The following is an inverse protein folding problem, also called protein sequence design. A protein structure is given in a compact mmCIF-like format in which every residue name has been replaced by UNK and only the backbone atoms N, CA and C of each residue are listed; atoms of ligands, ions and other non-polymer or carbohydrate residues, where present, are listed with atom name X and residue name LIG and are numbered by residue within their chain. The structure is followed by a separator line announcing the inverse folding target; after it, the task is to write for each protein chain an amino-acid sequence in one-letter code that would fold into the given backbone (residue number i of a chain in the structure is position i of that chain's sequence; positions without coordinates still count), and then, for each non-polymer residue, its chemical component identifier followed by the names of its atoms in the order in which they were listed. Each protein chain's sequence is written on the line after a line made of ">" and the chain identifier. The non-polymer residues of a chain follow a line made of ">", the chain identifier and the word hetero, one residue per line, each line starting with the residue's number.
data_IF_323986124424
#
_entry.id   IF_323986124424
#
_cell.length_a   1.000
_cell.length_b   1.000
_cell.length_c   1.000
_cell.angle_alpha   90.00
_cell.angle_beta   90.00
_cell.angle_gamma   90.00
#
_symmetry.space_group_name_H-M   'P 1'
#
loop_
_entity.id
_entity.type
_entity.pdbx_description
1 polymer ?
#
# COMPACT_ATOMS: atom_id res chain seq x y z
N UNK A 1 30.79 0.88 16.09
CA UNK A 1 30.66 0.53 16.99
C UNK A 1 28.97 1.08 17.03
N UNK A 2 28.07 -0.12 16.43
CA UNK A 2 26.74 0.22 15.94
C UNK A 2 26.00 0.73 17.10
N UNK A 3 25.17 1.57 16.92
CA UNK A 3 23.99 2.27 18.23
C UNK A 3 22.95 1.55 18.51
N UNK A 4 22.28 1.56 19.81
CA UNK A 4 21.62 0.28 20.38
C UNK A 4 19.93 0.72 19.13
N UNK A 5 20.04 2.08 18.66
CA UNK A 5 18.58 2.37 17.88
C UNK A 5 19.00 1.46 16.53
N UNK A 6 20.35 1.69 15.98
CA UNK A 6 20.75 0.74 14.85
C UNK A 6 20.90 -0.48 14.95
N UNK A 7 21.06 -1.09 15.92
CA UNK A 7 20.56 -2.73 16.37
C UNK A 7 19.23 -3.08 16.65
N UNK A 8 18.18 -2.08 16.72
CA UNK A 8 16.73 -2.24 17.02
C UNK A 8 16.12 -2.09 15.64
N UNK A 9 16.52 -1.31 14.53
CA UNK A 9 15.80 -1.57 13.47
C UNK A 9 16.15 -2.58 12.67
N UNK A 10 14.75 -3.17 12.34
CA UNK A 10 15.11 -4.80 11.39
C UNK A 10 15.40 -4.21 9.59
N UNK A 11 15.66 -3.00 9.25
CA UNK A 11 15.66 -3.24 8.05
C UNK A 11 17.57 -3.00 8.33
N UNK A 12 18.03 -3.12 9.00
CA UNK A 12 19.48 -3.61 9.23
C UNK A 12 20.12 -5.05 9.29
N UNK A 13 18.81 -5.94 9.65
CA UNK A 13 19.06 -7.48 10.24
C UNK A 13 18.35 -8.34 8.56
N UNK A 14 18.09 -7.31 7.31
CA UNK A 14 17.80 -7.67 6.32
C UNK A 14 16.21 -8.31 6.33
N UNK A 15 15.63 -7.40 6.99
CA UNK A 15 13.89 -7.44 7.18
C UNK A 15 13.60 -6.38 6.36
N UNK A 16 12.48 -6.45 5.51
CA UNK A 16 11.48 -5.10 4.86
C UNK A 16 10.37 -5.52 5.41
N UNK A 17 9.52 -4.58 5.49
CA UNK A 17 7.98 -4.01 5.88
C UNK A 17 7.19 -3.55 4.55
N UNK A 18 6.21 -5.01 4.35
CA UNK A 18 5.56 -4.47 3.26
C UNK A 18 4.14 -4.07 3.68
N UNK A 19 3.53 -3.50 2.68
CA UNK A 19 2.13 -3.71 3.27
C UNK A 19 1.11 -3.76 1.60
N UNK A 20 0.27 -4.35 1.99
CA UNK A 20 -1.01 -5.03 0.60
C UNK A 20 -2.13 -3.72 0.58
N UNK A 21 -2.63 -3.47 -0.16
CA UNK A 21 -3.30 -2.41 -0.68
C UNK A 21 -4.37 -3.08 -1.74
N UNK A 22 -5.67 -2.94 -1.09
CA UNK A 22 -6.39 -3.13 -1.93
C UNK A 22 -7.74 -2.22 -2.15
N UNK A 23 -7.64 -1.06 -3.32
CA UNK A 23 -8.18 0.11 -3.49
C UNK A 23 -9.39 -0.59 -4.03
N UNK A 24 -10.53 0.76 -3.61
CA UNK A 24 -11.49 0.66 -4.09
C UNK A 24 -11.52 1.19 -5.95
N UNK A 25 -12.29 0.41 -6.49
CA UNK A 25 -12.20 0.81 -8.35
C UNK A 25 -13.86 0.71 -8.67
N UNK A 26 -13.37 1.90 -9.51
CA UNK A 26 -14.73 2.22 -10.36
C UNK A 26 -14.36 1.70 -11.55
N UNK A 27 -15.49 0.98 -12.09
CA UNK A 27 -15.15 1.30 -13.98
C UNK A 27 -14.90 2.61 -14.91
N UNK A 28 -14.40 1.95 -15.68
CA UNK A 28 -13.82 3.24 -16.52
C UNK A 28 -13.32 4.47 -15.68
N UNK A 29 -13.07 4.85 -14.53
CA UNK A 29 -12.94 6.02 -14.02
C UNK A 29 -11.40 5.75 -13.17
N UNK A 30 -10.44 6.30 -14.05
CA UNK A 30 -8.70 5.89 -14.40
C UNK A 30 -8.36 6.96 -12.99
N UNK A 31 -9.52 8.23 -13.12
CA UNK A 31 -8.52 9.13 -12.03
C UNK A 31 -9.21 8.79 -10.72
N UNK A 32 -10.29 8.53 -10.69
CA UNK A 32 -10.39 8.01 -9.05
C UNK A 32 -9.90 6.84 -9.00
N UNK A 33 -9.49 5.76 -9.79
CA UNK A 33 -8.84 4.83 -9.03
C UNK A 33 -7.09 5.33 -9.20
N UNK A 34 -6.59 5.78 -9.39
CA UNK A 34 -5.29 6.25 -9.49
C UNK A 34 -5.30 7.11 -7.81
N UNK A 35 -5.85 7.94 -7.59
CA UNK A 35 -6.31 8.57 -6.49
C UNK A 35 -6.07 7.82 -5.35
N UNK A 36 -7.44 6.45 -5.10
CA UNK A 36 -7.69 5.47 -4.10
C UNK A 36 -5.97 5.30 -3.78
N UNK A 37 -5.58 4.64 -4.64
CA UNK A 37 -4.38 4.19 -5.01
C UNK A 37 -2.91 4.70 -4.10
N UNK A 38 -3.09 6.16 -4.44
CA UNK A 38 -1.93 7.05 -3.85
C UNK A 38 -2.00 7.12 -2.75
N UNK A 39 -3.47 7.47 -2.35
CA UNK A 39 -3.66 7.39 -1.22
C UNK A 39 -3.28 6.64 0.06
N UNK A 40 -3.38 5.27 -0.50
CA UNK A 40 -3.23 4.10 -0.08
C UNK A 40 -1.79 3.78 0.33
N UNK A 41 -0.89 4.38 -1.13
CA UNK A 41 -0.10 4.17 -0.86
C UNK A 41 1.07 5.48 -0.23
N UNK A 42 0.22 6.41 0.27
CA UNK A 42 1.05 7.60 1.33
C UNK A 42 0.73 6.89 2.58
N UNK A 43 -0.40 6.42 2.59
CA UNK A 43 -0.79 5.89 4.08
C UNK A 43 0.37 4.60 4.64
N UNK A 44 0.86 3.55 3.37
CA UNK A 44 1.86 2.68 3.54
C UNK A 44 3.29 3.29 4.25
N UNK A 45 3.49 4.58 3.22
CA UNK A 45 5.15 5.19 3.34
C UNK A 45 5.17 5.89 4.75
N UNK A 46 4.26 6.78 4.98
CA UNK A 46 3.85 7.74 6.47
C UNK A 46 4.21 5.91 7.64
N UNK A 47 3.97 4.63 7.33
CA UNK A 47 4.25 4.22 8.59
C UNK A 47 5.48 3.17 8.32
N UNK A 48 6.55 3.42 7.22
CA UNK A 48 7.66 2.88 7.16
C UNK A 48 7.57 1.70 6.54
N UNK A 49 6.82 1.37 5.53
CA UNK A 49 6.66 0.58 4.79
C UNK A 49 6.88 0.25 3.41
N UNK A 50 6.67 -0.80 2.47
CA UNK A 50 6.85 -0.41 1.34
C UNK A 50 5.87 -1.31 0.76
N UNK A 51 5.39 -0.43 -0.24
CA UNK A 51 3.91 -0.96 -0.90
C UNK A 51 3.81 -1.56 -2.20
N UNK A 52 2.98 -2.69 -2.07
CA UNK A 52 2.67 -3.64 -3.07
C UNK A 52 0.96 -3.28 -3.26
N UNK A 53 0.82 -2.97 -4.60
CA UNK A 53 -0.32 -2.94 -4.80
C UNK A 53 -1.44 -3.85 -5.35
N UNK A 54 -2.38 -4.45 -4.98
CA UNK A 54 -3.18 -5.26 -5.45
C UNK A 54 -4.43 -4.93 -5.71
N UNK A 55 -4.47 -4.91 -7.36
CA UNK A 55 -6.06 -4.45 -7.07
C UNK A 55 -6.98 -5.45 -7.96
N UNK A 56 -7.74 -5.56 -7.24
CA UNK A 56 -9.04 -6.28 -7.15
C UNK A 56 -10.18 -5.85 -8.64
N UNK A 57 -10.08 -6.10 -9.45
CA UNK A 57 -11.19 -5.66 -10.30
C UNK A 57 -12.45 -6.19 -10.10
N UNK A 58 -13.60 -5.01 -9.21
CA UNK A 58 -14.85 -5.46 -9.38
C UNK A 58 -15.76 -5.71 -10.36
N UNK A 59 -16.46 -6.68 -10.77
CA UNK A 59 -17.10 -6.72 -11.95
C UNK A 59 -18.35 -6.11 -11.56
N UNK A 60 -18.69 -4.75 -12.85
CA UNK A 60 -20.12 -3.48 -12.76
C UNK A 60 -21.29 -4.10 -12.05
N UNK A 61 -21.89 -5.57 -12.34
CA UNK A 61 -22.61 -5.73 -11.29
C UNK A 61 -22.95 -5.53 -10.16
N UNK A 62 -21.55 -5.87 -9.67
CA UNK A 62 -21.21 -5.78 -8.21
C UNK A 62 -21.36 -3.81 -7.65
N UNK A 63 -21.69 -2.94 -8.29
CA UNK A 63 -21.26 -1.75 -7.57
C UNK A 63 -23.03 -1.31 -7.39
N UNK A 64 -23.59 -2.44 -7.60
CA UNK A 64 -25.31 -1.53 -7.24
C UNK A 64 -26.12 -1.96 -6.19
N UNK A 65 -25.26 -2.29 -5.10
CA UNK A 65 -26.05 -3.18 -3.83
C UNK A 65 -25.38 -1.59 -3.27
#
# INVERSE_FOLDING_TARGET
>A
MTTLSEFLDPRTHGFVRVAVAVPRNRVADSVFNAAETVAMDRQASAQGRWSLVATRVVRPEAQKA
#
